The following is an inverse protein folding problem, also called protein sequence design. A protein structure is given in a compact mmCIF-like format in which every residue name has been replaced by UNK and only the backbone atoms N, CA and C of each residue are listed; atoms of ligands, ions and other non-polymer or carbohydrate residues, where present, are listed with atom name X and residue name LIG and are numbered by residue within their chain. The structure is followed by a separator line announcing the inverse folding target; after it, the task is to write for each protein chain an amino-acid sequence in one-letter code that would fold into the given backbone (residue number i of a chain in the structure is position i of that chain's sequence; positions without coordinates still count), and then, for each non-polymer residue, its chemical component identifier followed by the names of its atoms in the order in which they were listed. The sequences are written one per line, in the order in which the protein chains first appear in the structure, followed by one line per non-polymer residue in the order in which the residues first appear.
data_IF_482063236029
#
_entry.id   IF_482063236029
#
_cell.length_a   1.000
_cell.length_b   1.000
_cell.length_c   1.000
_cell.angle_alpha   90.00
_cell.angle_beta   90.00
_cell.angle_gamma   90.00
#
_symmetry.space_group_name_H-M   'P 1'
#
loop_
_entity.id
_entity.type
_entity.pdbx_description
1 polymer ?
#
# COMPACT_ATOMS: atom_id res chain seq x y z
N UNK A 1 13.12 12.16 -10.68
CA UNK A 1 12.94 11.91 -8.65
C UNK A 1 13.41 10.54 -8.81
N UNK A 2 14.64 10.32 -7.53
CA UNK A 2 14.75 8.90 -7.79
C UNK A 2 13.23 7.81 -7.08
N UNK A 3 13.68 6.39 -7.12
CA UNK A 3 12.85 5.80 -6.89
C UNK A 3 11.92 5.80 -5.27
N UNK A 4 10.93 5.40 -5.22
CA UNK A 4 9.71 5.79 -4.21
C UNK A 4 10.32 4.55 -3.04
N UNK A 5 10.46 4.26 -2.33
CA UNK A 5 10.62 3.14 -0.89
C UNK A 5 8.71 2.73 -1.11
N UNK A 6 8.78 1.49 -0.77
CA UNK A 6 7.58 0.42 -1.13
C UNK A 6 6.85 0.40 0.66
N UNK A 7 5.79 1.05 0.86
CA UNK A 7 4.98 0.23 2.35
C UNK A 7 3.94 -0.62 1.57
N UNK A 8 4.22 -1.60 2.32
CA UNK A 8 2.98 -2.93 2.36
C UNK A 8 2.32 -2.70 3.70
N UNK A 9 1.18 -2.41 3.63
CA UNK A 9 0.11 -2.53 5.00
C UNK A 9 -1.11 -3.30 4.84
N UNK A 10 -1.62 -3.26 5.91
CA UNK A 10 -2.96 -4.43 6.17
C UNK A 10 -2.54 -5.14 7.90
N UNK A 11 -3.80 -5.35 7.93
CA UNK A 11 -4.22 -6.18 8.90
C UNK A 11 -3.28 -7.30 9.28
N UNK A 12 -3.67 -8.08 10.72
CA UNK A 12 -2.53 -8.93 11.53
C UNK A 12 -3.44 -10.25 10.46
N UNK A 13 -2.42 -11.10 9.97
CA UNK A 13 -2.61 -12.59 9.75
C UNK A 13 -3.17 -12.71 7.82
N UNK A 14 -2.66 -11.09 7.82
CA UNK A 14 -2.95 -10.77 6.37
C UNK A 14 -1.86 -11.27 5.14
N UNK A 15 -0.69 -12.06 5.45
CA UNK A 15 0.43 -12.71 4.71
C UNK A 15 1.51 -12.05 4.30
N UNK A 16 1.59 -10.47 4.72
CA UNK A 16 2.51 -9.55 4.68
C UNK A 16 4.14 -10.13 4.75
N UNK A 17 4.08 -10.95 6.15
CA UNK A 17 5.61 -11.71 6.22
C UNK A 17 5.86 -12.84 4.99
N UNK A 18 4.60 -13.48 4.47
CA UNK A 18 4.53 -14.78 3.79
C UNK A 18 5.09 -13.91 2.54
N UNK A 19 4.74 -13.21 2.13
CA UNK A 19 5.01 -12.56 0.70
C UNK A 19 5.93 -11.62 0.71
N UNK A 20 6.61 -11.01 1.71
CA UNK A 20 8.44 -10.68 1.48
C UNK A 20 9.35 -12.04 1.58
N UNK A 21 8.97 -13.06 2.49
CA UNK A 21 9.94 -14.26 2.13
C UNK A 21 9.92 -14.81 0.66
N UNK A 22 8.44 -14.85 0.10
CA UNK A 22 8.45 -15.56 -1.41
C UNK A 22 9.05 -14.53 -2.18
N UNK A 23 9.02 -13.23 -1.93
CA UNK A 23 9.73 -12.16 -3.17
C UNK A 23 11.26 -12.15 -2.90
N UNK A 24 11.45 -12.37 -1.46
CA UNK A 24 13.29 -12.57 -1.56
C UNK A 24 13.75 -13.66 -2.07
N UNK A 25 12.77 -14.64 -2.06
CA UNK A 25 12.91 -16.16 -2.49
C UNK A 25 13.22 -16.20 -4.07
N UNK A 26 11.91 -15.22 -5.18
CA UNK A 26 12.38 -15.04 -6.10
C UNK A 26 13.57 -14.56 -6.60
N UNK A 27 14.00 -13.84 -5.73
CA UNK A 27 15.22 -12.74 -5.93
C UNK A 27 16.38 -14.04 -5.97
N UNK A 28 16.66 -14.55 -4.79
CA UNK A 28 17.68 -15.60 -4.31
C UNK A 28 18.07 -16.77 -4.66
N UNK A 29 16.91 -17.35 -4.68
CA UNK A 29 16.74 -18.93 -4.90
C UNK A 29 16.05 -19.32 -3.63
N UNK A 30 15.79 -20.72 -3.66
CA UNK A 30 15.37 -21.36 -2.46
C UNK A 30 16.36 -21.34 -1.54
N UNK A 31 17.64 -21.90 -2.19
CA UNK A 31 19.12 -22.06 -0.81
C UNK A 31 19.21 -20.45 -0.18
N UNK A 32 19.29 -19.70 -0.71
CA UNK A 32 19.92 -18.10 -0.28
C UNK A 32 18.86 -17.10 0.10
N UNK A 33 18.03 -17.04 1.19
CA UNK A 33 17.08 -16.81 1.37
C UNK A 33 17.39 -15.86 1.75
N UNK A 34 16.98 -14.51 1.89
CA UNK A 34 17.50 -13.06 2.44
C UNK A 34 16.35 -12.99 3.54
N UNK A 35 17.02 -12.73 4.77
CA UNK A 35 15.40 -12.60 6.15
C UNK A 35 15.82 -10.89 5.57
N UNK A 36 14.72 -10.63 6.34
CA UNK A 36 14.10 -9.64 6.69
C UNK A 36 14.20 -8.77 7.73
N UNK A 37 14.63 -7.98 7.93
CA UNK A 37 15.16 -7.24 9.55
C UNK A 37 13.63 -6.91 9.90
N UNK A 38 14.02 -6.62 11.22
CA UNK A 38 13.17 -6.39 12.30
C UNK A 38 12.55 -4.91 13.01
N UNK A 39 12.04 -5.04 13.54
CA UNK A 39 11.38 -3.28 14.14
C UNK A 39 12.96 -2.76 14.89
N UNK A 40 13.15 -3.75 15.74
CA UNK A 40 14.11 -3.63 16.98
C UNK A 40 15.70 -3.19 16.10
N UNK A 41 15.60 -3.52 15.16
CA UNK A 41 16.83 -2.94 14.17
C UNK A 41 16.52 -2.04 13.22
N UNK A 42 15.20 -1.29 12.90
CA UNK A 42 14.52 -0.51 12.30
C UNK A 42 15.47 1.32 13.32
N UNK A 43 16.14 1.39 13.14
CA UNK A 43 17.06 2.58 13.15
C UNK A 43 17.47 3.52 11.73
N UNK A 44 17.96 4.82 12.12
CA UNK A 44 18.10 5.52 10.98
C UNK A 44 19.40 5.67 10.69
N UNK A 45 20.94 5.72 11.41
CA UNK A 45 21.77 4.56 10.74
C UNK A 45 21.85 3.46 10.24
N UNK A 46 21.38 2.52 10.85
CA UNK A 46 21.47 1.40 9.77
C UNK A 46 20.61 1.40 8.61
N UNK A 47 19.37 2.03 8.56
CA UNK A 47 19.12 1.97 7.17
C UNK A 47 19.79 3.01 6.48
N UNK A 48 20.46 4.31 6.25
CA UNK A 48 21.58 4.75 5.78
C UNK A 48 22.59 3.48 5.47
N UNK A 49 23.37 3.21 6.57
CA UNK A 49 24.58 2.54 6.03
C UNK A 49 24.02 1.10 5.26
N UNK A 50 22.78 0.71 5.25
CA UNK A 50 22.58 -0.37 4.59
C UNK A 50 22.19 0.20 3.09
N UNK A 51 21.69 1.13 2.78
CA UNK A 51 21.23 2.03 1.47
C UNK A 51 22.05 2.42 1.00
N UNK A 52 23.11 3.07 1.39
CA UNK A 52 24.73 3.79 1.18
C UNK A 52 25.05 2.46 0.50
N UNK A 53 25.15 0.93 1.09
CA UNK A 53 26.34 0.16 0.54
C UNK A 53 25.97 -0.24 -0.66
N UNK A 54 26.69 -0.41 -1.47
CA UNK A 54 26.52 -0.86 -3.61
C UNK A 54 25.87 -1.86 -3.41
N UNK A 55 25.54 -2.56 -2.71
CA UNK A 55 24.36 -3.42 -3.13
C UNK A 55 23.25 -2.61 -3.56
N UNK A 56 22.35 -4.26 -4.75
CA UNK A 56 21.49 -3.53 -5.52
C UNK A 56 20.31 -4.75 -5.39
N UNK A 57 20.52 -5.58 -3.64
CA UNK A 57 19.52 -6.28 -3.27
C UNK A 57 18.83 -5.46 -2.55
N UNK A 58 17.38 -5.73 -2.29
CA UNK A 58 16.40 -4.80 -1.56
C UNK A 58 16.57 -4.50 0.08
N UNK A 59 16.53 -3.64 0.65
CA UNK A 59 16.44 -3.54 1.74
C UNK A 59 15.02 -3.81 2.87
N UNK A 60 14.80 -4.96 3.64
CA UNK A 60 13.58 -5.22 3.82
C UNK A 60 13.22 -5.47 5.35
N UNK A 61 12.28 -4.52 5.56
CA UNK A 61 12.04 -4.15 7.42
C UNK A 61 10.60 -4.81 7.58
N UNK A 62 10.34 -5.62 7.83
CA UNK A 62 9.39 -6.31 8.46
C UNK A 62 8.60 -6.15 9.63
N UNK A 63 7.33 -5.77 9.71
CA UNK A 63 6.30 -5.48 10.79
C UNK A 63 6.44 -4.07 11.67
N UNK A 64 7.25 -3.13 11.23
CA UNK A 64 7.91 -1.64 11.70
C UNK A 64 6.73 -1.24 12.45
N UNK A 65 6.98 -1.37 13.86
CA UNK A 65 5.83 -0.65 14.36
C UNK A 65 5.24 0.86 14.01
N UNK A 66 3.86 1.28 15.05
CA UNK A 66 3.60 2.27 14.33
C UNK A 66 3.94 3.75 15.11
N UNK A 67 4.87 3.86 15.78
CA UNK A 67 6.18 4.63 16.30
C UNK A 67 7.34 5.32 15.70
N UNK A 68 7.73 3.92 14.58
CA UNK A 68 8.76 4.16 13.74
C UNK A 68 7.89 5.25 12.44
N UNK A 69 6.58 5.12 12.00
CA UNK A 69 6.55 6.39 11.52
C UNK A 69 6.57 7.76 11.56
N UNK A 70 6.86 8.18 12.76
CA UNK A 70 7.06 9.16 13.48
C UNK A 70 8.28 10.16 13.07
N UNK A 71 8.26 11.41 13.66
CA UNK A 71 9.64 12.60 13.07
C UNK A 71 10.97 12.03 13.24
N UNK A 72 11.49 11.03 13.84
CA UNK A 72 12.75 10.39 14.70
C UNK A 72 12.90 9.19 13.85
N UNK A 73 11.80 8.79 12.86
CA UNK A 73 12.28 7.61 12.13
C UNK A 73 12.08 7.94 10.43
N UNK A 74 10.84 6.84 9.97
CA UNK A 74 10.58 7.41 8.61
C UNK A 74 10.80 8.46 8.03
N UNK A 75 10.05 9.37 8.73
CA UNK A 75 9.70 10.82 8.52
C UNK A 75 11.42 11.06 8.06
N UNK A 76 12.59 11.23 8.98
CA UNK A 76 14.05 11.40 8.48
C UNK A 76 14.97 11.01 7.59
N UNK A 77 14.44 9.32 7.95
CA UNK A 77 14.79 8.61 6.64
C UNK A 77 14.14 8.99 5.43
N UNK A 78 13.47 8.96 5.19
CA UNK A 78 12.46 9.30 3.71
C UNK A 78 13.11 10.88 3.28
N UNK A 79 12.99 11.56 4.25
CA UNK A 79 13.68 13.24 3.78
C UNK A 79 14.88 13.08 3.22
N UNK A 80 15.87 12.07 4.27
CA UNK A 80 17.83 11.93 3.83
C UNK A 80 17.39 11.30 2.53
N UNK A 81 16.96 10.03 2.44
CA UNK A 81 16.85 9.23 1.53
C UNK A 81 16.80 9.87 0.03
N UNK A 82 15.79 11.03 -0.06
CA UNK A 82 15.41 11.94 -1.12
C UNK A 82 16.77 13.46 -1.51
N UNK A 83 16.59 13.83 -0.25
CA UNK A 83 17.42 15.01 0.02
C UNK A 83 18.82 14.89 -0.67
N UNK A 84 19.53 13.63 0.24
CA UNK A 84 20.92 13.60 0.37
C UNK A 84 21.46 12.17 0.04
N UNK A 85 20.73 11.32 0.22
CA UNK A 85 21.49 9.78 -0.10
C UNK A 85 21.43 9.25 -1.49
N UNK A 86 20.33 9.42 -2.22
CA UNK A 86 20.30 9.00 -3.54
C UNK A 86 20.50 9.83 -4.43
N UNK A 87 21.54 8.99 -5.58
CA UNK A 87 22.66 9.76 -6.40
C UNK A 87 22.43 9.11 -7.53
N UNK A 88 22.17 9.73 -8.90
CA UNK A 88 21.48 8.87 -9.73
C UNK A 88 22.39 7.85 -10.79
N UNK A 89 24.22 8.48 -10.31
CA UNK A 89 24.88 7.70 -10.28
C UNK A 89 25.71 6.31 -9.94
N UNK A 90 24.94 6.10 -8.81
CA UNK A 90 25.09 5.36 -7.68
C UNK A 90 24.45 4.11 -7.51
N UNK A 91 25.16 3.02 -7.39
CA UNK A 91 24.16 1.54 -7.12
C UNK A 91 23.14 2.30 -5.68
N UNK A 92 21.84 1.77 -5.83
CA UNK A 92 21.02 2.36 -4.24
C UNK A 92 20.24 0.75 -4.17
N UNK A 93 20.17 0.57 -2.97
CA UNK A 93 19.18 -0.67 -2.75
C UNK A 93 17.54 0.26 -2.79
N UNK A 94 16.83 -0.79 -2.99
CA UNK A 94 15.40 -0.63 -2.67
C UNK A 94 15.13 -0.34 -1.06
N UNK A 95 14.80 0.19 -0.51
CA UNK A 95 13.87 0.45 0.89
C UNK A 95 12.30 -0.31 0.54
N UNK A 96 12.04 -1.41 1.63
CA UNK A 96 10.53 -2.00 1.33
C UNK A 96 10.18 -2.39 3.03
N UNK A 97 9.37 -1.67 3.55
CA UNK A 97 8.95 -1.79 4.86
C UNK A 97 7.46 -2.45 4.66
N UNK A 98 7.21 -3.14 5.84
CA UNK A 98 5.95 -3.48 6.35
C UNK A 98 5.21 -2.95 7.72
N UNK A 99 3.96 -3.25 7.47
CA UNK A 99 3.73 -2.47 9.11
C UNK A 99 2.05 -2.82 9.05
N UNK A 100 1.53 -2.63 10.33
CA UNK A 100 -0.29 -3.08 10.28
C UNK A 100 -1.04 -1.70 10.23
N UNK A 101 -0.20 -0.51 9.82
CA UNK A 101 -0.37 0.92 9.51
C UNK A 101 -0.23 1.61 8.37
N UNK A 102 -1.12 2.32 7.59
CA UNK A 102 -1.15 3.13 6.68
C UNK A 102 -0.12 4.16 6.82
N UNK A 103 0.69 4.22 5.87
CA UNK A 103 1.61 5.62 5.81
C UNK A 103 1.06 6.54 5.96
N UNK A 104 1.32 7.26 7.61
CA UNK A 104 0.58 9.12 7.89
C UNK A 104 0.33 9.73 6.68
N UNK A 105 -0.43 10.75 6.59
CA UNK A 105 -0.68 11.77 5.75
C UNK A 105 0.78 12.50 6.42
N UNK A 106 0.79 13.48 5.03
CA UNK A 106 1.79 14.86 5.29
C UNK A 106 3.09 14.40 4.13
N UNK A 107 4.03 14.80 4.81
CA UNK A 107 5.56 14.32 3.79
C UNK A 107 5.91 12.70 3.41
N UNK A 108 5.49 11.96 3.47
CA UNK A 108 5.63 10.84 3.43
C UNK A 108 4.92 10.07 2.47
N UNK A 109 3.44 10.75 2.36
CA UNK A 109 2.58 10.18 1.53
C UNK A 109 2.59 9.90 0.07
N UNK A 110 3.64 11.34 -0.10
CA UNK A 110 4.05 10.83 -1.95
C UNK A 110 5.22 10.82 -2.18
N UNK A 111 6.22 10.77 -1.01
CA UNK A 111 7.19 10.34 -1.25
C UNK A 111 7.67 8.69 -1.40
N UNK A 112 6.38 7.83 -0.47
CA UNK A 112 6.56 6.32 -1.03
C UNK A 112 5.42 5.87 -1.82
N UNK A 113 5.76 4.58 -1.93
CA UNK A 113 4.55 3.85 -3.18
C UNK A 113 4.16 2.84 -1.64
N UNK A 114 2.42 2.66 -1.54
CA UNK A 114 1.81 2.00 -1.04
C UNK A 114 0.99 0.71 -1.63
N UNK A 115 1.13 -0.22 -0.98
CA UNK A 115 0.40 -1.50 -1.20
C UNK A 115 -0.48 -1.94 0.05
N UNK A 116 -2.17 -2.00 -0.08
CA UNK A 116 -2.71 -2.73 0.88
C UNK A 116 -2.65 -4.25 0.60
N UNK A 117 -2.55 -4.75 1.53
CA UNK A 117 -3.06 -5.53 1.32
C UNK A 117 -4.10 -6.79 2.06
N UNK A 118 -5.25 -6.51 1.47
CA UNK A 118 -6.63 -6.89 2.29
C UNK A 118 -6.85 -8.38 1.92
N UNK A 119 -6.41 -9.55 2.57
CA UNK A 119 -6.36 -10.64 2.07
C UNK A 119 -6.47 -11.29 3.54
N UNK A 120 -7.32 -11.98 3.73
CA UNK A 120 -7.17 -12.70 5.34
C UNK A 120 -7.00 -14.44 5.20
N UNK A 121 -5.86 -15.02 5.68
CA UNK A 121 -5.39 -16.51 5.51
C UNK A 121 -6.24 -16.94 6.39
N UNK A 122 -7.29 -17.89 6.77
CA UNK A 122 -7.28 -18.73 7.51
C UNK A 122 -6.27 -19.73 8.30
N UNK A 123 -5.99 -19.72 9.41
CA UNK A 123 -5.01 -20.89 9.95
C UNK A 123 -5.06 -21.99 10.50
N UNK A 124 -4.96 -22.64 9.04
CA UNK A 124 -5.31 -24.02 9.19
C UNK A 124 -4.11 -24.65 8.94
N UNK A 125 -4.08 -25.57 9.35
CA UNK A 125 -3.02 -27.03 8.63
C UNK A 125 -3.06 -27.23 6.90
N UNK A 126 -4.23 -27.02 6.64
CA UNK A 126 -4.14 -27.53 5.10
C UNK A 126 -3.59 -25.81 3.91
N UNK A 127 -3.87 -25.09 4.49
CA UNK A 127 -3.09 -23.40 4.40
C UNK A 127 -1.27 -23.33 4.58
N UNK A 128 -1.23 -24.14 5.54
CA UNK A 128 0.19 -23.93 5.79
C UNK A 128 1.00 -24.97 4.84
N UNK A 129 0.00 -26.11 4.80
CA UNK A 129 0.94 -26.89 3.85
C UNK A 129 0.87 -26.66 2.29
N UNK A 130 -0.12 -25.79 2.06
CA UNK A 130 0.02 -25.31 0.79
C UNK A 130 0.86 -24.32 0.03
N UNK A 131 1.07 -23.27 1.66
CA UNK A 131 1.63 -21.95 1.59
C UNK A 131 3.42 -22.64 1.63
N UNK A 132 3.95 -23.75 2.46
CA UNK A 132 4.92 -24.70 1.99
C UNK A 132 5.18 -24.94 0.84
N UNK A 133 4.26 -25.82 0.15
CA UNK A 133 4.64 -26.06 -1.03
C UNK A 133 4.84 -25.24 -2.53
N UNK A 134 4.01 -24.18 -1.90
CA UNK A 134 4.56 -22.85 -2.90
C UNK A 134 5.83 -22.36 -2.65
N UNK A 135 6.32 -21.96 -1.38
CA UNK A 135 7.56 -21.92 -0.73
C UNK A 135 8.61 -22.38 -0.60
N UNK A 136 8.54 -23.76 -0.89
CA UNK A 136 9.57 -24.97 -1.81
C UNK A 136 9.77 -24.78 -2.88
N UNK A 137 8.89 -24.86 -3.93
CA UNK A 137 9.23 -24.72 -5.26
C UNK A 137 9.85 -23.83 -6.42
N UNK A 138 11.00 -24.11 -6.78
CA UNK A 138 12.02 -23.75 -7.33
C UNK A 138 11.05 -22.86 -8.80
N UNK A 139 10.86 -21.31 -8.51
CA UNK A 139 10.40 -20.52 -9.02
C UNK A 139 11.44 -19.44 -10.33
N UNK A 140 11.79 -20.09 -11.78
CA UNK A 140 12.63 -19.04 -12.41
C UNK A 140 11.97 -17.66 -12.63
N UNK A 141 10.91 -17.47 -12.80
CA UNK A 141 10.07 -16.10 -13.17
C UNK A 141 10.84 -14.71 -12.99
N UNK A 142 11.73 -14.66 -12.03
CA UNK A 142 12.14 -12.95 -12.06
C UNK A 142 13.47 -13.19 -12.64
N UNK A 143 14.21 -14.65 -13.60
CA UNK A 143 15.08 -14.77 -14.84
C UNK A 143 14.63 -14.12 -15.73
N UNK A 144 13.53 -15.03 -15.72
CA UNK A 144 13.05 -14.25 -17.14
C UNK A 144 12.62 -12.77 -17.24
N UNK A 145 11.20 -12.55 -16.04
CA UNK A 145 11.11 -10.90 -15.51
C UNK A 145 12.41 -10.26 -15.99
N UNK A 146 13.98 -10.78 -15.64
CA UNK A 146 14.67 -9.73 -15.53
C UNK A 146 15.22 -9.75 -17.11
N UNK A 147 15.68 -11.00 -17.57
CA UNK A 147 15.57 -10.68 -18.74
C UNK A 147 14.74 -9.76 -19.82
N UNK A 148 13.57 -9.85 -19.83
CA UNK A 148 12.59 -9.08 -20.80
C UNK A 148 12.80 -7.57 -20.11
N UNK A 149 12.99 -7.37 -18.77
CA UNK A 149 13.25 -5.82 -18.51
C UNK A 149 13.95 -5.10 -18.75
N UNK A 150 15.55 -5.90 -18.94
CA UNK A 150 17.02 -5.77 -19.37
C UNK A 150 16.49 -4.90 -21.03
N UNK A 151 15.63 -5.76 -21.75
CA UNK A 151 15.49 -5.46 -23.21
C UNK A 151 14.54 -4.35 -23.41
N UNK A 152 13.59 -3.96 -22.48
CA UNK A 152 13.30 -2.82 -22.16
C UNK A 152 14.20 -1.65 -21.80
N UNK A 153 14.89 -1.92 -21.15
CA UNK A 153 16.12 -1.14 -21.04
C UNK A 153 16.85 -0.67 -22.11
N UNK A 154 17.01 -1.34 -23.21
CA UNK A 154 18.13 -1.28 -24.30
C UNK A 154 17.32 -0.45 -25.30
N UNK A 155 15.96 -1.26 -25.25
CA UNK A 155 15.10 -0.75 -26.73
C UNK A 155 13.90 0.92 -26.56
N UNK A 156 14.21 1.58 -25.22
CA UNK A 156 13.80 2.52 -24.97
C UNK A 156 12.79 2.90 -23.77
N UNK A 157 12.86 2.21 -22.39
CA UNK A 157 12.47 2.17 -21.09
C UNK A 157 11.86 3.61 -20.44
N UNK A 158 12.81 4.81 -21.12
CA UNK A 158 12.10 5.97 -21.08
C UNK A 158 11.04 6.49 -21.17
N UNK A 159 10.73 5.95 -22.65
CA UNK A 159 8.86 6.56 -23.13
C UNK A 159 7.70 5.59 -22.19
N UNK A 160 8.42 4.74 -21.47
CA UNK A 160 7.31 3.34 -20.79
C UNK A 160 7.24 4.08 -18.81
N UNK A 161 8.52 5.15 -18.51
CA UNK A 161 7.98 5.68 -17.38
C UNK A 161 7.07 6.83 -17.23
N UNK A 162 6.29 6.19 -16.01
CA UNK A 162 5.29 6.86 -15.44
C UNK A 162 5.16 7.59 -14.34
N UNK A 163 5.82 8.50 -13.58
CA UNK A 163 6.06 8.77 -12.32
C UNK A 163 5.26 8.79 -11.36
N UNK A 164 3.66 8.76 -12.07
CA UNK A 164 2.31 8.63 -11.20
C UNK A 164 1.77 6.94 -11.32
N UNK A 165 2.70 6.17 -12.33
CA UNK A 165 2.93 4.83 -11.94
C UNK A 165 4.23 4.01 -12.36
N UNK A 166 4.96 3.70 -10.92
CA UNK A 166 5.42 3.24 -10.81
C UNK A 166 5.70 1.61 -11.21
N UNK A 167 4.69 1.13 -11.37
CA UNK A 167 4.77 -0.49 -11.60
C UNK A 167 4.58 -0.93 -12.96
N UNK A 168 4.58 0.47 -14.31
CA UNK A 168 3.80 0.41 -15.02
C UNK A 168 4.84 -0.63 -16.21
N UNK A 169 5.92 -0.84 -16.34
CA UNK A 169 7.07 -1.31 -16.83
C UNK A 169 7.12 -2.70 -16.59
N UNK A 170 7.20 -2.77 -14.97
CA UNK A 170 6.95 -4.13 -14.13
C UNK A 170 5.79 -5.13 -14.70
N UNK A 171 4.88 -4.56 -14.69
CA UNK A 171 3.38 -4.71 -15.47
C UNK A 171 3.15 -5.14 -16.70
N UNK A 172 4.18 -4.37 -17.46
CA UNK A 172 4.29 -5.05 -19.10
C UNK A 172 4.84 -6.08 -19.17
N UNK A 173 6.09 -5.98 -18.52
CA UNK A 173 6.76 -7.36 -18.36
C UNK A 173 6.09 -8.50 -17.83
N UNK A 174 5.28 -8.20 -17.29
CA UNK A 174 4.86 -9.33 -17.06
C UNK A 174 3.71 -10.12 -17.87
N UNK A 175 3.10 -9.16 -18.43
CA UNK A 175 1.95 -9.19 -19.73
C UNK A 175 2.84 -9.77 -20.92
N UNK A 176 3.99 -9.26 -21.11
CA UNK A 176 4.63 -10.31 -22.17
C UNK A 176 5.08 -11.34 -21.87
N UNK A 177 5.41 -11.79 -20.49
CA UNK A 177 5.82 -13.23 -20.47
C UNK A 177 4.43 -14.12 -20.07
N UNK A 178 3.17 -13.66 -19.77
CA UNK A 178 2.57 -14.28 -20.15
C UNK A 178 1.53 -14.51 -21.46
N UNK A 179 2.37 -13.55 -22.41
CA UNK A 179 1.98 -13.70 -23.79
C UNK A 179 2.59 -14.41 -24.50
N UNK A 180 4.10 -14.33 -24.15
CA UNK A 180 5.19 -15.57 -24.21
C UNK A 180 4.86 -17.01 -24.53
N UNK A 181 4.45 -17.48 -22.97
CA UNK A 181 4.04 -18.53 -22.53
C UNK A 181 2.37 -19.00 -23.27
N UNK A 182 1.99 -18.33 -23.67
CA UNK A 182 0.19 -18.51 -24.67
C UNK A 182 -0.60 -18.64 -23.37
N UNK A 183 -0.27 -17.68 -22.14
CA UNK A 183 -1.23 -18.00 -20.75
C UNK A 183 -2.14 -17.02 -20.80
N UNK A 184 -3.02 -17.20 -20.67
CA UNK A 184 -4.18 -15.44 -20.48
C UNK A 184 -3.67 -14.63 -19.07
N UNK A 185 -3.84 -14.26 -19.02
CA UNK A 185 -3.57 -13.35 -17.31
C UNK A 185 -4.60 -13.41 -16.95
N UNK A 186 -4.52 -13.71 -15.87
CA UNK A 186 -5.65 -14.10 -14.07
C UNK A 186 -6.36 -12.76 -14.61
N UNK A 187 -7.86 -13.18 -13.80
CA UNK A 187 -8.80 -11.85 -13.92
C UNK A 187 -7.99 -10.87 -12.64
N UNK A 188 -7.73 -10.98 -11.96
CA UNK A 188 -6.90 -10.46 -10.87
C UNK A 188 -5.76 -9.59 -11.39
N UNK A 189 -5.02 -10.10 -12.36
CA UNK A 189 -4.02 -9.65 -13.00
C UNK A 189 -4.63 -7.99 -13.09
N UNK A 190 -3.73 -6.74 -12.64
CA UNK A 190 -4.01 -5.42 -12.42
C UNK A 190 -3.34 -5.07 -14.10
N UNK A 191 -4.57 -4.08 -14.55
CA UNK A 191 -4.38 -4.04 -16.19
C UNK A 191 -4.36 -2.34 -16.25
N UNK A 192 -4.40 -2.11 -14.30
CA UNK A 192 -3.78 -0.41 -14.57
C UNK A 192 -3.62 -0.22 -13.02
N UNK A 193 -2.76 1.16 -12.83
CA UNK A 193 -2.50 1.07 -11.30
C UNK A 193 -3.30 0.53 -10.02
N UNK A 194 -2.27 -0.30 -9.72
CA UNK A 194 -2.89 -1.00 -8.42
C UNK A 194 -4.31 -0.11 -7.49
N UNK A 195 -3.69 1.47 -6.84
CA UNK A 195 -4.43 2.18 -6.36
C UNK A 195 -5.72 2.10 -7.09
N UNK A 196 -6.00 2.28 -8.25
CA UNK A 196 -7.56 2.17 -9.09
C UNK A 196 -8.07 1.16 -9.82
N UNK A 197 -7.43 -0.21 -8.77
CA UNK A 197 -8.32 -1.20 -8.89
C UNK A 197 -8.74 -1.77 -7.86
N UNK A 198 -8.35 -1.52 -6.78
CA UNK A 198 -9.21 -1.40 -5.65
C UNK A 198 -8.81 -0.05 -4.61
N UNK A 199 -9.47 0.55 -4.05
CA UNK A 199 -9.75 1.43 -2.42
C UNK A 199 -10.32 0.67 -1.63
N UNK A 200 -9.09 -0.34 -0.87
CA UNK A 200 -9.73 -0.31 0.21
C UNK A 200 -9.68 0.71 1.26
N UNK A 201 -9.58 1.41 0.99
CA UNK A 201 -9.33 2.64 2.42
C UNK A 201 -11.37 3.27 2.12
N UNK A 202 -11.27 3.04 0.70
CA UNK A 202 -12.98 3.56 0.56
C UNK A 202 -14.25 2.35 1.18
N UNK A 203 -13.77 1.06 0.83
CA UNK A 203 -14.40 -0.08 1.53
C UNK A 203 -14.36 0.12 3.13
N UNK A 204 -13.11 0.18 3.96
CA UNK A 204 -13.02 0.07 4.88
C UNK A 204 -14.38 1.39 5.63
N UNK A 205 -13.91 2.68 5.11
CA UNK A 205 -15.09 3.44 5.32
C UNK A 205 -16.65 3.03 4.77
N UNK A 206 -16.88 2.85 3.79
CA UNK A 206 -18.43 2.68 3.46
C UNK A 206 -18.71 1.35 4.62
N UNK A 207 -17.58 0.32 5.24
CA UNK A 207 -18.09 -0.30 6.18
C UNK A 207 -18.68 0.01 7.56
N UNK A 208 -17.69 1.01 7.74
CA UNK A 208 -17.77 1.55 9.12
C UNK A 208 -19.32 2.85 9.41
N UNK A 209 -19.20 3.41 7.71
CA UNK A 209 -20.52 4.39 7.97
C UNK A 209 -21.98 3.29 7.50
N UNK A 210 -22.03 2.33 7.11
CA UNK A 210 -23.09 0.90 6.82
C UNK A 210 -23.77 0.67 8.44
N UNK A 211 -22.39 0.04 8.90
CA UNK A 211 -22.42 -0.22 10.56
C UNK A 211 -22.67 0.26 11.66
N UNK A 212 -22.75 1.83 11.14
CA UNK A 212 -22.83 2.81 12.16
C UNK A 212 -21.91 3.02 13.12
N UNK A 213 -20.81 2.36 13.30
CA UNK A 213 -19.46 2.72 13.89
C UNK A 213 -18.91 4.35 13.55
N UNK A 214 -19.30 4.80 12.38
CA UNK A 214 -18.94 6.01 12.15
C UNK A 214 -20.41 7.09 11.20
N UNK A 215 -21.51 7.76 12.16
CA UNK A 215 -22.01 8.92 11.52
C UNK A 215 -21.34 10.15 11.34
N UNK A 216 -22.07 10.97 10.81
CA UNK A 216 -22.02 11.74 9.62
C UNK A 216 -23.00 13.18 9.69
N UNK A 217 -22.83 14.20 9.95
CA UNK A 217 -23.84 15.48 10.10
C UNK A 217 -23.09 16.21 8.77
N UNK A 218 -24.06 17.27 8.04
CA UNK A 218 -23.24 18.62 7.57
C UNK A 218 -23.64 19.73 8.77
N UNK A 219 -22.73 20.49 8.46
CA UNK A 219 -22.52 21.94 9.22
C UNK A 219 -23.30 22.82 8.66
N UNK A 220 -23.78 23.88 9.48
CA UNK A 220 -23.94 24.93 8.36
C UNK A 220 -22.92 25.41 7.53
N UNK A 221 -21.69 25.53 7.96
CA UNK A 221 -21.03 25.62 6.82
C UNK A 221 -20.80 25.20 5.64
N UNK A 222 -21.54 23.81 5.98
CA UNK A 222 -21.63 22.99 4.06
C UNK A 222 -20.27 22.02 4.37
N UNK A 223 -19.34 21.37 5.46
CA UNK A 223 -18.54 20.90 5.81
C UNK A 223 -19.34 19.57 6.59
N UNK A 224 -18.71 18.42 6.12
CA UNK A 224 -19.15 17.26 6.43
C UNK A 224 -18.54 16.85 7.68
N UNK A 225 -18.98 16.56 9.14
CA UNK A 225 -18.19 16.21 10.44
C UNK A 225 -18.96 14.55 10.53
N UNK A 226 -17.62 13.92 10.52
CA UNK A 226 -17.80 12.51 11.22
C UNK A 226 -17.68 12.43 12.74
N UNK A 227 -18.53 11.80 13.23
CA UNK A 227 -18.22 11.32 14.70
C UNK A 227 -18.49 9.27 14.84
N UNK A 228 -17.65 9.23 16.10
CA UNK A 228 -17.57 7.89 16.15
C UNK A 228 -18.22 7.32 17.52
N UNK A 229 -19.43 5.94 16.95
CA UNK A 229 -20.07 5.61 18.40
C UNK A 229 -19.24 5.14 19.06
N UNK A 230 -18.28 3.87 19.08
CA UNK A 230 -17.05 4.01 19.82
C UNK A 230 -16.36 4.90 20.83
N UNK A 231 -16.65 6.33 20.87
CA UNK A 231 -15.68 7.07 21.26
C UNK A 231 -13.72 7.28 21.11
N UNK A 232 -13.93 6.55 20.02
CA UNK A 232 -11.88 6.46 20.09
C UNK A 232 -11.37 7.51 20.49
N UNK A 233 -10.05 7.05 20.99
CA UNK A 233 -9.04 7.94 21.48
C UNK A 233 -8.40 8.59 20.39
N UNK A 234 -7.71 9.87 20.70
CA UNK A 234 -7.28 10.93 19.48
C UNK A 234 -6.62 10.11 18.55
N UNK A 235 -5.64 9.46 19.26
CA UNK A 235 -4.98 8.64 17.68
C UNK A 235 -5.62 7.94 16.84
N UNK A 236 -6.33 7.30 17.44
CA UNK A 236 -7.49 6.14 16.69
C UNK A 236 -7.97 7.17 15.52
N UNK A 237 -8.35 8.28 16.16
CA UNK A 237 -9.34 9.48 15.06
C UNK A 237 -7.78 9.71 13.87
N UNK A 238 -7.19 10.06 14.54
CA UNK A 238 -6.06 10.37 13.49
C UNK A 238 -5.77 9.49 12.22
N UNK A 239 -5.91 7.69 13.11
CA UNK A 239 -5.47 6.92 12.07
C UNK A 239 -6.40 6.37 11.18
N UNK A 240 -7.85 6.47 11.21
CA UNK A 240 -9.44 6.69 11.07
C UNK A 240 -9.04 7.80 9.47
N UNK A 241 -8.62 8.95 9.94
CA UNK A 241 -8.54 10.06 9.32
C UNK A 241 -7.36 9.95 7.98
N UNK A 242 -6.24 9.30 8.17
CA UNK A 242 -4.97 9.09 7.74
C UNK A 242 -5.64 8.03 6.50
N UNK A 243 -6.50 7.39 6.47
CA UNK A 243 -7.20 6.52 5.28
C UNK A 243 -8.07 7.37 4.57
N UNK A 244 -8.12 8.41 4.72
CA UNK A 244 -9.13 9.34 3.69
C UNK A 244 -8.16 9.83 2.79
N UNK A 245 -8.51 9.96 1.40
CA UNK A 245 -7.35 10.79 1.09
C UNK A 245 -6.97 12.26 0.87
N UNK A 246 -5.63 12.47 0.75
CA UNK A 246 -5.32 13.84 1.57
C UNK A 246 -5.90 14.40 0.53
N UNK A 247 -6.32 14.84 -0.95
CA UNK A 247 -6.68 15.57 -1.72
C UNK A 247 -8.48 15.89 -1.59
N UNK A 248 -9.18 15.24 -0.55
CA UNK A 248 -10.01 15.96 0.06
C UNK A 248 -9.96 16.73 1.26
N UNK A 249 -9.00 17.38 1.73
CA UNK A 249 -8.69 17.98 3.03
C UNK A 249 -9.16 17.41 3.91
N UNK A 250 -9.04 16.43 4.82
CA UNK A 250 -9.62 15.72 6.17
C UNK A 250 -9.11 16.60 7.44
N UNK A 251 -9.44 17.01 8.33
CA UNK A 251 -8.65 17.35 9.52
C UNK A 251 -9.31 17.01 10.68
N UNK A 252 -8.78 16.90 11.76
CA UNK A 252 -9.42 16.33 13.24
C UNK A 252 -9.63 17.68 13.78
N UNK A 253 -10.76 17.57 14.16
CA UNK A 253 -11.23 18.66 15.62
C UNK A 253 -11.84 17.61 16.78
N UNK A 254 -11.40 18.03 17.62
CA UNK A 254 -11.36 17.17 18.86
C UNK A 254 -10.91 15.17 18.03
N UNK A 255 -12.21 14.22 19.09
CA UNK A 255 -12.75 13.47 18.43
C UNK A 255 -13.46 13.06 17.18
N UNK A 256 -13.39 14.67 16.12
CA UNK A 256 -13.82 14.09 15.13
C UNK A 256 -13.48 14.55 13.88
N UNK A 257 -13.45 14.16 12.78
CA UNK A 257 -13.32 14.36 11.47
C UNK A 257 -13.83 15.30 10.49
N UNK A 258 -13.56 16.47 10.11
CA UNK A 258 -13.91 16.97 9.69
C UNK A 258 -13.76 17.17 7.82
N UNK A 259 -14.34 16.97 6.96
CA UNK A 259 -13.88 17.62 5.31
C UNK A 259 -14.41 18.37 4.79
N UNK A 260 -14.23 19.54 4.09
CA UNK A 260 -14.34 20.81 3.83
C UNK A 260 -15.49 20.22 2.72
N UNK A 261 -15.75 19.69 1.77
CA UNK A 261 -16.44 19.39 0.20
C UNK A 261 -17.20 18.12 0.86
N UNK A 262 -18.21 18.06 1.10
CA UNK A 262 -19.21 16.59 1.11
C UNK A 262 -19.22 15.59 0.20
N UNK A 263 -19.39 16.53 -1.02
CA UNK A 263 -19.61 15.86 -2.38
C UNK A 263 -18.31 15.05 -2.90
N UNK A 264 -17.27 15.66 -2.76
CA UNK A 264 -16.32 14.85 -3.09
C UNK A 264 -15.72 13.45 -2.44
N UNK A 265 -16.12 14.03 -0.76
CA UNK A 265 -15.65 12.39 -0.16
C UNK A 265 -17.01 11.37 -0.28
N UNK A 266 -18.14 11.73 -0.97
CA UNK A 266 -19.33 10.85 -1.48
C UNK A 266 -18.75 10.32 -2.75
N UNK A 267 -18.42 11.20 -3.59
CA UNK A 267 -17.93 10.54 -5.05
C UNK A 267 -16.67 9.80 -4.82
N UNK A 268 -15.89 9.75 -3.90
CA UNK A 268 -14.71 8.77 -3.71
C UNK A 268 -15.39 7.87 -3.08
N UNK A 269 -16.01 7.48 -2.17
CA UNK A 269 -17.02 6.39 -1.84
C UNK A 269 -18.07 5.64 -2.69
N UNK A 270 -18.22 6.62 -3.41
CA UNK A 270 -18.88 5.52 -4.63
C UNK A 270 -17.89 4.95 -5.61
N UNK A 271 -16.43 5.27 -5.73
CA UNK A 271 -15.55 4.67 -6.24
C UNK A 271 -14.91 2.95 -6.16
N UNK A 272 -15.26 2.86 -4.67
CA UNK A 272 -15.32 1.79 -4.12
C UNK A 272 -16.89 1.11 -4.01
N UNK A 273 -17.59 1.58 -4.30
CA UNK A 273 -19.16 0.97 -3.91
C UNK A 273 -18.92 0.03 -4.52
N UNK A 274 -18.40 -0.71 -5.98
CA UNK A 274 -18.96 -1.56 -6.78
C UNK A 274 -18.10 -2.90 -5.97
N UNK A 275 -17.31 -2.42 -5.25
CA UNK A 275 -16.29 -3.98 -4.62
C UNK A 275 -17.00 -4.26 -2.98
N UNK A 276 -17.74 -3.00 -2.89
CA UNK A 276 -18.69 -3.56 -1.64
C UNK A 276 -19.51 -4.78 -1.34
N UNK A 277 -19.18 -5.96 -0.53
CA UNK A 277 -19.97 -6.66 -0.46
C UNK A 277 -21.61 -6.54 0.14
N UNK A 278 -21.91 -5.50 0.42
CA UNK A 278 -23.30 -5.19 1.12
C UNK A 278 -23.83 -4.83 0.16
N UNK A 279 -25.35 -5.62 -0.49
CA UNK A 279 -25.73 -5.48 -1.30
C UNK A 279 -27.14 -4.19 -1.02
N UNK A 280 -27.30 -3.67 -2.23
CA UNK A 280 -28.25 -1.87 -1.77
C UNK A 280 -29.12 -2.20 -0.99
N UNK A 281 -30.25 -3.21 -0.52
CA UNK A 281 -31.50 -3.01 -0.17
C UNK A 281 -30.74 -3.29 1.47
N UNK A 282 -29.19 -3.91 1.69
CA UNK A 282 -29.14 -3.79 3.30
C UNK A 282 -27.96 -2.30 3.53
N UNK A 283 -28.63 -1.62 2.67
CA UNK A 283 -27.29 -1.06 2.99
C UNK A 283 -28.12 0.78 4.23
N UNK A 284 -27.44 1.15 4.61
CA UNK A 284 -28.03 1.54 5.87
C UNK A 284 -28.33 2.84 5.44
N UNK A 285 -29.58 3.79 5.79
CA UNK A 285 -30.31 5.01 5.51
C UNK A 285 -29.45 6.14 5.50
N UNK A 286 -28.15 5.91 6.10
CA UNK A 286 -26.89 6.46 6.74
C UNK A 286 -26.18 7.20 5.73
N UNK A 287 -25.72 5.30 5.17
CA UNK A 287 -24.85 5.75 3.92
C UNK A 287 -25.51 6.30 2.59
N UNK A 288 -26.74 5.68 2.27
CA UNK A 288 -27.41 6.25 1.14
C UNK A 288 -27.82 7.78 1.15
N UNK A 289 -28.00 8.16 2.54
CA UNK A 289 -28.04 9.42 2.28
C UNK A 289 -26.89 10.04 1.93
N UNK A 290 -25.99 9.53 2.30
CA UNK A 290 -24.50 10.45 2.20
C UNK A 290 -23.87 10.18 0.82
N UNK A 291 -24.20 9.23 0.13
CA UNK A 291 -23.85 8.93 -1.11
C UNK A 291 -24.38 9.92 -1.76
N UNK A 292 -25.86 10.29 -1.84
CA UNK A 292 -26.19 10.93 -2.73
C UNK A 292 -25.81 12.94 -2.98
N UNK A 293 -24.78 12.60 -1.91
CA UNK A 293 -24.16 14.47 -1.96
C UNK A 293 -22.87 14.41 -3.08
N UNK A 294 -22.87 13.44 -4.07
CA UNK A 294 -21.97 12.89 -4.69
C UNK A 294 -22.55 13.60 -5.94
N UNK A 295 -23.70 14.09 -6.00
CA UNK A 295 -24.34 14.68 -7.32
C UNK A 295 -24.44 16.20 -7.37
#
# INVERSE_FOLDING_TARGET
RGPKPLAIYGNTKNGKTYLLKYCSRLLTGVNNQVSSYDDGEFSFTKVKDLLTWSSLFPVIYDDISDTKWGKQYMDQIIRSYWDNWWQGDKNHSQLIVTSNRRVPQGHLKGRMKEVVMDARFEDSTDNIRHVRSIMNQDNPIFLYFSKRYLEYMESGIDELFDHTDSMNVGRRVMEDLYKMADINPPEFFPSCPIEKVVDGNGLQWLDMINNGDAQWSITSQKELHITFTTDPEGYEVTRLMDLIPEGLGPSKIGKKIMIPVPSEFAQWLKYSLPHFEVGWWNRNRNLSKLLKYAE
#
